data_IF_996032109363
#
_entry.id   IF_996032109363
#
_cell.length_a   1.000
_cell.length_b   1.000
_cell.length_c   1.000
_cell.angle_alpha   90.00
_cell.angle_beta   90.00
_cell.angle_gamma   90.00
#
_symmetry.space_group_name_H-M   'P 1'
#
loop_
_entity.id
_entity.type
_entity.pdbx_description
1 polymer ?
#
# COMPACT_ATOMS: atom_id res chain seq x y z
N UNK A 1 20.27 10.70 0.73
CA UNK A 1 21.09 10.65 -0.26
C UNK A 1 20.47 10.24 -1.58
N UNK A 2 21.34 11.12 -3.06
CA UNK A 2 20.57 10.70 -4.14
C UNK A 2 20.76 9.26 -4.31
N UNK A 3 19.43 8.55 -4.72
CA UNK A 3 19.61 7.08 -5.36
C UNK A 3 19.83 6.93 -6.67
N UNK A 4 21.01 5.93 -6.78
CA UNK A 4 21.57 5.85 -8.25
C UNK A 4 21.09 7.02 -9.44
N UNK A 5 21.68 8.13 -9.45
CA UNK A 5 21.86 8.73 -10.77
C UNK A 5 20.38 9.64 -11.28
N UNK A 6 19.49 9.52 -10.31
CA UNK A 6 18.09 10.00 -10.90
C UNK A 6 18.00 11.90 -9.77
N UNK A 7 18.96 12.77 -10.58
CA UNK A 7 18.54 14.30 -9.82
C UNK A 7 17.01 14.71 -9.49
N UNK A 8 16.01 14.14 -9.62
CA UNK A 8 14.78 14.20 -9.39
C UNK A 8 14.23 13.24 -7.79
N UNK A 9 15.28 12.44 -8.00
CA UNK A 9 15.06 11.68 -6.68
C UNK A 9 16.09 11.65 -5.27
N UNK A 10 15.08 11.86 -4.43
CA UNK A 10 15.61 11.44 -2.98
C UNK A 10 15.12 10.33 -2.09
N UNK A 11 16.44 10.03 -1.31
CA UNK A 11 15.90 8.97 -0.34
C UNK A 11 16.69 9.32 0.61
N UNK A 12 15.65 8.91 1.71
CA UNK A 12 15.99 9.06 3.17
C UNK A 12 15.78 7.44 3.90
N UNK A 13 16.77 7.02 4.10
CA UNK A 13 16.81 5.84 4.87
C UNK A 13 16.43 5.83 6.49
N UNK A 14 15.82 5.45 7.22
CA UNK A 14 15.73 5.91 8.59
C UNK A 14 15.91 4.52 9.60
N UNK A 15 15.93 4.70 10.50
CA UNK A 15 15.82 3.88 11.56
C UNK A 15 15.34 4.00 13.16
N UNK A 16 14.12 3.72 13.35
CA UNK A 16 13.67 4.02 14.55
C UNK A 16 13.68 2.98 15.83
N UNK A 17 14.21 3.73 16.67
CA UNK A 17 14.27 2.81 18.20
C UNK A 17 13.20 2.63 19.18
N UNK A 18 12.63 1.79 18.88
CA UNK A 18 11.50 1.60 19.84
C UNK A 18 11.90 1.13 21.57
N UNK A 19 11.84 1.82 22.65
CA UNK A 19 11.94 0.74 23.91
C UNK A 19 10.64 1.14 24.80
N UNK A 20 10.46 -0.63 24.90
CA UNK A 20 9.45 -1.00 25.50
C UNK A 20 9.75 -0.89 26.51
N UNK A 21 9.39 -0.32 28.10
CA UNK A 21 9.65 0.18 29.48
C UNK A 21 8.92 -1.40 30.04
N UNK A 22 7.68 -2.12 29.36
CA UNK A 22 7.20 -3.48 30.30
C UNK A 22 7.60 -5.01 30.07
N UNK A 23 8.91 -4.59 28.55
CA UNK A 23 9.72 -5.61 29.05
C UNK A 23 11.03 -5.83 30.06
N UNK A 24 11.78 -6.86 30.16
CA UNK A 24 13.02 -7.26 31.35
C UNK A 24 13.93 -6.42 30.53
N UNK A 25 14.93 -6.06 31.56
CA UNK A 25 16.47 -5.59 30.89
C UNK A 25 16.99 -6.79 30.29
N UNK A 26 17.21 -6.17 28.80
CA UNK A 26 17.82 -6.92 27.80
C UNK A 26 17.02 -6.96 26.40
N UNK A 27 15.98 -6.86 26.35
CA UNK A 27 14.63 -7.05 25.27
C UNK A 27 13.92 -6.13 24.97
N UNK A 28 13.94 -5.02 25.64
CA UNK A 28 13.42 -3.69 25.44
C UNK A 28 13.43 -3.04 24.74
N UNK A 29 14.67 -3.01 23.64
CA UNK A 29 14.72 -2.00 22.17
C UNK A 29 14.72 -2.93 21.04
N UNK A 30 13.59 -2.21 20.26
CA UNK A 30 13.45 -3.37 18.78
C UNK A 30 13.81 -1.91 17.74
N UNK A 31 14.29 -2.24 16.96
CA UNK A 31 14.73 -1.56 15.68
C UNK A 31 13.89 -1.95 14.78
N UNK A 32 13.53 -0.58 14.21
CA UNK A 32 12.23 -0.55 12.79
C UNK A 32 13.32 0.39 11.40
N UNK A 33 13.78 -0.26 10.55
CA UNK A 33 14.12 0.17 9.28
C UNK A 33 12.88 0.60 8.54
N UNK A 34 13.55 2.10 8.11
CA UNK A 34 12.25 2.10 6.93
C UNK A 34 13.12 2.91 5.98
N UNK A 35 12.41 3.48 4.65
CA UNK A 35 12.91 3.97 3.57
C UNK A 35 11.98 5.16 3.28
N UNK A 36 12.16 6.53 3.01
CA UNK A 36 11.29 7.38 2.12
C UNK A 36 12.32 7.81 0.76
N UNK A 37 11.31 7.58 -0.35
CA UNK A 37 11.61 8.26 -1.15
C UNK A 37 11.09 8.73 -1.83
N UNK A 38 11.47 10.69 -2.36
CA UNK A 38 10.62 11.37 -3.06
C UNK A 38 11.46 11.50 -4.41
N UNK A 39 10.05 11.12 -5.52
CA UNK A 39 10.40 11.46 -6.33
C UNK A 39 9.31 12.79 -7.23
N UNK A 40 10.33 13.66 -7.72
CA UNK A 40 9.44 14.46 -8.30
C UNK A 40 8.70 14.77 -9.97
N UNK A 41 7.45 14.14 -10.48
CA UNK A 41 7.37 14.00 -11.65
C UNK A 41 6.78 14.99 -11.86
N UNK A 42 7.60 16.27 -12.66
CA UNK A 42 7.10 17.07 -13.42
C UNK A 42 6.57 18.42 -11.88
N UNK A 43 5.54 18.69 -12.11
CA UNK A 43 5.38 20.07 -10.95
C UNK A 43 4.92 18.95 -10.15
N UNK A 44 4.35 17.89 -10.04
CA UNK A 44 3.88 16.87 -8.57
C UNK A 44 5.15 16.36 -7.99
N UNK A 45 4.73 15.99 -6.47
CA UNK A 45 5.87 15.42 -5.83
C UNK A 45 5.22 13.83 -5.13
N UNK A 46 5.89 12.98 -5.84
CA UNK A 46 5.49 11.42 -5.22
C UNK A 46 6.11 11.31 -4.14
N UNK A 47 5.36 10.86 -3.20
CA UNK A 47 5.85 10.26 -2.02
C UNK A 47 5.99 8.65 -2.12
N UNK A 48 6.98 7.71 -2.16
CA UNK A 48 6.88 6.57 -1.97
C UNK A 48 7.00 6.35 -0.35
N UNK A 49 6.99 5.36 0.30
CA UNK A 49 7.46 5.03 1.51
C UNK A 49 7.42 3.64 1.56
N UNK A 50 8.61 3.28 1.46
CA UNK A 50 9.12 1.79 1.55
C UNK A 50 9.66 1.46 2.98
N UNK A 51 8.73 0.43 4.46
CA UNK A 51 9.09 0.47 5.30
C UNK A 51 8.98 -1.55 5.82
N UNK A 52 10.11 -2.00 6.16
CA UNK A 52 10.70 -3.41 6.05
C UNK A 52 9.38 -4.01 7.24
N UNK A 53 8.42 -3.24 8.33
CA UNK A 53 8.35 -3.64 9.10
C UNK A 53 7.50 -2.04 9.93
N UNK A 54 5.50 -2.72 9.68
CA UNK A 54 5.46 -0.96 10.52
C UNK A 54 4.72 -1.90 11.54
N UNK A 55 5.10 -0.71 12.39
CA UNK A 55 4.02 -0.11 13.79
C UNK A 55 3.34 1.11 13.35
N UNK A 56 2.34 1.30 14.53
CA UNK A 56 1.66 2.21 14.16
C UNK A 56 2.40 3.55 14.21
N UNK A 57 2.79 3.52 15.31
CA UNK A 57 4.24 4.19 15.87
C UNK A 57 4.99 4.75 14.72
N UNK A 58 5.63 3.97 14.38
CA UNK A 58 6.53 3.69 12.98
C UNK A 58 6.10 4.73 11.52
N UNK A 59 4.50 4.59 11.31
CA UNK A 59 3.66 5.18 10.33
C UNK A 59 3.68 6.84 10.85
N UNK A 60 3.20 6.80 12.00
CA UNK A 60 2.93 8.36 12.37
C UNK A 60 4.36 9.04 12.46
N UNK A 61 5.62 8.65 13.10
CA UNK A 61 6.47 9.13 12.64
C UNK A 61 7.16 9.57 11.12
N UNK A 62 6.89 8.79 10.30
CA UNK A 62 6.93 8.79 8.88
C UNK A 62 5.93 10.17 8.62
N UNK A 63 5.02 10.03 9.14
CA UNK A 63 4.02 11.03 8.28
C UNK A 63 4.32 12.50 8.45
N UNK A 64 4.72 12.42 9.99
CA UNK A 64 5.55 13.80 10.51
C UNK A 64 6.93 14.46 9.71
N UNK A 65 7.89 12.92 9.50
CA UNK A 65 9.12 13.60 8.44
C UNK A 65 8.61 13.67 7.22
N UNK A 66 7.45 12.98 6.54
CA UNK A 66 7.35 13.47 5.22
C UNK A 66 6.88 14.95 5.16
N UNK A 67 5.80 15.28 5.74
CA UNK A 67 5.68 16.51 6.08
C UNK A 67 6.38 17.82 6.38
N UNK A 68 7.51 17.40 7.07
CA UNK A 68 8.48 18.51 7.43
C UNK A 68 9.73 18.39 6.01
N UNK A 69 9.66 17.53 5.57
CA UNK A 69 10.49 17.37 4.47
C UNK A 69 9.94 18.49 2.98
N UNK A 70 8.72 18.08 2.84
CA UNK A 70 8.49 18.19 2.08
C UNK A 70 8.30 19.76 2.16
N UNK A 71 7.89 20.55 3.61
CA UNK A 71 7.57 21.70 3.60
C UNK A 71 9.04 22.60 3.50
N UNK A 72 10.23 21.62 4.14
CA UNK A 72 11.11 22.22 4.12
C UNK A 72 11.54 22.96 2.05
N UNK A 73 11.22 21.57 1.16
CA UNK A 73 11.48 21.52 -0.05
C UNK A 73 10.96 22.84 -0.90
N UNK A 74 9.40 23.17 -0.19
CA UNK A 74 8.30 24.21 -0.54
C UNK A 74 8.87 25.69 -0.22
N UNK A 75 9.34 25.59 1.28
CA UNK A 75 10.42 26.70 1.37
C UNK A 75 11.85 27.42 0.39
N UNK A 76 12.41 26.35 0.41
CA UNK A 76 13.67 26.90 -0.87
C UNK A 76 12.90 26.73 -2.10
N UNK A 77 11.98 26.72 -2.21
CA UNK A 77 11.17 26.98 -3.77
C UNK A 77 11.70 25.61 -4.74
N UNK A 78 12.37 24.73 -4.26
CA UNK A 78 12.86 23.34 -4.85
C UNK A 78 11.37 22.72 -5.91
N UNK A 79 10.55 22.80 -5.34
CA UNK A 79 8.85 21.96 -5.08
C UNK A 79 8.22 23.47 -5.76
N UNK A 80 7.09 23.27 -6.03
CA UNK A 80 5.96 24.46 -6.26
C UNK A 80 5.65 24.55 -4.70
N UNK A 81 5.17 25.90 -4.61
CA UNK A 81 4.57 25.91 -3.27
C UNK A 81 2.74 25.17 -3.66
N UNK A 82 2.12 25.34 -4.46
CA UNK A 82 1.19 24.91 -4.86
C UNK A 82 1.24 23.23 -5.30
N UNK A 83 2.44 22.58 -5.33
CA UNK A 83 2.58 21.38 -5.57
C UNK A 83 1.66 20.89 -4.64
N UNK A 84 0.81 19.67 -5.13
CA UNK A 84 -0.22 19.06 -4.38
C UNK A 84 0.83 17.60 -4.17
N UNK A 85 0.43 16.57 -2.98
CA UNK A 85 1.27 15.91 -2.21
C UNK A 85 0.36 14.81 -2.79
N UNK A 86 0.65 13.91 -3.53
CA UNK A 86 -0.52 12.27 -3.96
C UNK A 86 -0.55 11.95 -2.59
N UNK A 87 -1.20 11.71 -1.74
CA UNK A 87 -1.17 10.48 -1.07
C UNK A 87 -2.49 9.81 -1.14
N UNK A 88 -2.94 8.42 -1.38
CA UNK A 88 -3.81 7.94 -1.79
C UNK A 88 -4.65 7.73 -0.21
N UNK A 89 -5.30 8.21 -0.48
CA UNK A 89 -6.51 7.91 1.26
C UNK A 89 -6.97 7.02 0.87
N UNK A 90 -7.98 6.33 2.14
CA UNK A 90 -9.34 5.72 2.08
C UNK A 90 -10.89 6.26 1.65
N UNK A 91 -10.60 7.74 2.26
CA UNK A 91 -11.93 8.62 1.97
C UNK A 91 -11.52 9.23 0.69
N UNK A 92 -10.50 9.17 -0.09
CA UNK A 92 -10.63 9.51 -1.55
C UNK A 92 -11.36 8.60 -2.09
N UNK A 93 -12.48 8.04 -2.18
CA UNK A 93 -13.05 6.90 -2.97
C UNK A 93 -14.08 6.71 -1.93
N UNK A 94 -15.53 6.23 -3.16
CA UNK A 94 -16.57 5.54 -2.04
C UNK A 94 -16.59 4.23 -2.09
N UNK A 95 -17.00 3.40 -1.88
CA UNK A 95 -17.17 1.90 -1.41
C UNK A 95 -16.64 1.50 -2.41
N UNK A 96 -17.58 1.89 -3.43
CA UNK A 96 -17.64 1.07 -4.78
C UNK A 96 -16.43 1.17 -5.42
N UNK A 97 -16.00 2.34 -5.73
CA UNK A 97 -14.44 3.23 -6.16
C UNK A 97 -13.51 2.50 -5.50
N UNK A 98 -13.52 2.38 -4.28
CA UNK A 98 -12.07 2.04 -3.66
C UNK A 98 -12.09 0.06 -3.96
N UNK A 99 -13.13 -0.16 -3.57
CA UNK A 99 -13.02 -1.79 -4.32
C UNK A 99 -12.72 -2.01 -5.84
N UNK A 100 -13.25 -1.03 -6.94
CA UNK A 100 -13.02 -1.18 -7.77
C UNK A 100 -11.23 -0.98 -8.08
N UNK A 101 -10.72 0.19 -7.11
CA UNK A 101 -9.38 0.62 -7.68
C UNK A 101 -8.51 -0.34 -6.57
N UNK A 102 -9.03 -0.89 -5.50
CA UNK A 102 -7.91 -2.01 -5.05
C UNK A 102 -7.70 -3.36 -6.38
N UNK A 103 -8.90 -3.65 -7.09
CA UNK A 103 -8.79 -4.56 -8.06
C UNK A 103 -8.33 -4.19 -8.57
N UNK A 104 -8.53 -3.34 -9.68
CA UNK A 104 -8.00 -2.57 -10.61
C UNK A 104 -6.00 -3.05 -10.19
N UNK A 105 -5.74 -2.15 -9.31
CA UNK A 105 -4.50 -2.28 -8.47
C UNK A 105 -3.71 -3.18 -8.49
N UNK A 106 -4.49 -4.26 -8.08
CA UNK A 106 -3.88 -5.28 -7.49
C UNK A 106 -4.32 -7.11 -8.73
N UNK A 107 -5.31 -6.47 -9.50
CA UNK A 107 -5.24 -8.05 -10.53
C UNK A 107 -5.18 -7.63 -11.83
N UNK A 108 -5.25 -6.58 -12.38
CA UNK A 108 -5.24 -5.55 -14.14
C UNK A 108 -3.98 -5.18 -14.18
N UNK A 109 -2.78 -5.07 -12.92
CA UNK A 109 -1.44 -4.53 -13.30
C UNK A 109 -1.22 -4.42 -14.48
N UNK A 110 -1.14 -2.96 -15.32
CA UNK A 110 -0.21 -2.70 -16.51
C UNK A 110 0.70 -1.78 -16.39
N UNK A 111 1.37 -1.91 -17.54
CA UNK A 111 2.99 -1.88 -17.50
C UNK A 111 3.82 -2.03 -16.87
N UNK A 112 3.61 -3.52 -15.98
CA UNK A 112 4.45 -3.97 -14.92
C UNK A 112 4.98 -5.49 -15.40
N UNK A 113 6.09 -5.67 -14.72
CA UNK A 113 6.86 -7.45 -14.99
C UNK A 113 5.58 -8.41 -14.15
N UNK A 114 4.65 -7.68 -13.47
CA UNK A 114 3.99 -8.65 -12.34
C UNK A 114 3.03 -9.29 -13.00
N UNK A 115 2.82 -10.47 -13.25
CA UNK A 115 2.27 -11.47 -13.58
C UNK A 115 1.00 -12.07 -12.73
N UNK A 116 -0.24 -11.34 -12.63
CA UNK A 116 -1.21 -12.03 -11.39
C UNK A 116 -1.83 -13.32 -10.92
N UNK A 117 -1.12 -14.16 -9.82
CA UNK A 117 -1.56 -15.54 -9.91
C UNK A 117 -3.31 -16.05 -9.11
N UNK A 118 -3.23 -15.05 -8.39
CA UNK A 118 -4.21 -15.28 -7.23
C UNK A 118 -4.46 -14.27 -6.34
N UNK A 119 -5.94 -13.95 -5.56
CA UNK A 119 -6.48 -13.41 -4.63
C UNK A 119 -6.12 -14.28 -3.26
N UNK A 120 -5.32 -14.10 -2.70
CA UNK A 120 -5.38 -14.72 -1.14
C UNK A 120 -6.27 -14.19 -0.06
N UNK A 121 -6.23 -13.66 0.07
CA UNK A 121 -6.92 -12.49 1.56
C UNK A 121 -7.63 -11.35 0.78
N UNK A 122 -8.54 -10.84 1.35
CA UNK A 122 -9.32 -9.94 1.60
C UNK A 122 -10.06 -9.63 2.91
N UNK A 123 -9.44 -7.94 3.04
CA UNK A 123 -9.82 -7.34 4.47
C UNK A 123 -11.48 -6.36 4.33
N UNK A 124 -12.66 -7.12 4.59
CA UNK A 124 -14.02 -5.87 4.46
C UNK A 124 -14.67 -5.82 5.86
N UNK A 125 -15.37 -5.18 5.98
CA UNK A 125 -16.47 -4.89 7.37
C UNK A 125 -17.55 -4.26 6.55
N UNK A 126 -18.72 -4.54 6.87
CA UNK A 126 -19.91 -3.65 6.55
C UNK A 126 -19.81 -2.16 6.75
N UNK A 127 -20.29 -1.79 5.78
CA UNK A 127 -20.44 0.01 6.07
C UNK A 127 -21.82 0.33 7.00
N UNK A 128 -21.59 1.06 8.08
CA UNK A 128 -22.69 1.39 8.73
C UNK A 128 -23.59 2.38 8.92
N UNK A 129 -22.44 3.28 8.31
CA UNK A 129 -23.17 4.46 7.71
C UNK A 129 -24.37 4.28 6.69
N UNK A 130 -24.52 3.86 5.95
CA UNK A 130 -25.81 3.45 4.73
C UNK A 130 -26.32 2.56 5.39
N UNK A 131 -27.98 3.15 5.18
CA UNK A 131 -29.13 2.16 4.84
C UNK A 131 -29.21 1.25 4.73
N UNK A 132 -30.32 0.48 4.76
CA UNK A 132 -30.59 -1.01 3.91
C UNK A 132 -30.00 -1.62 3.59
N UNK A 133 -29.13 -2.34 3.67
CA UNK A 133 -28.10 -3.21 3.11
C UNK A 133 -29.03 -4.51 2.34
N UNK A 134 -28.40 -5.20 1.05
CA UNK A 134 -29.49 -6.39 0.50
C UNK A 134 -29.37 -7.30 1.70
N UNK A 135 -30.52 -7.92 1.60
CA UNK A 135 -31.15 -8.99 2.63
C UNK A 135 -29.75 -9.97 2.36
N UNK A 136 -29.16 -10.70 1.18
CA UNK A 136 -28.01 -11.60 1.52
C UNK A 136 -27.17 -11.29 2.65
N UNK A 137 -26.53 -9.75 2.45
CA UNK A 137 -25.24 -9.20 3.32
C UNK A 137 -25.71 -8.78 4.29
N UNK A 138 -27.04 -8.26 4.47
CA UNK A 138 -27.73 -7.89 5.94
C UNK A 138 -27.00 -8.33 7.34
N UNK A 139 -27.39 -9.72 7.42
CA UNK A 139 -26.35 -10.68 8.65
C UNK A 139 -25.17 -10.03 9.06
N UNK A 140 -24.02 -9.08 8.03
CA UNK A 140 -22.68 -8.96 8.34
C UNK A 140 -22.58 -7.55 9.15
N UNK A 141 -23.77 -7.14 9.03
CA UNK A 141 -23.77 -5.74 9.77
C UNK A 141 -24.15 -5.94 11.68
N UNK A 142 -24.71 -6.87 11.81
CA UNK A 142 -24.96 -7.16 12.97
C UNK A 142 -23.77 -8.38 13.68
N UNK A 143 -23.14 -9.06 12.85
CA UNK A 143 -22.51 -10.50 13.24
C UNK A 143 -21.38 -10.12 12.90
N UNK A 144 -20.70 -8.99 11.93
CA UNK A 144 -18.95 -8.98 11.52
C UNK A 144 -18.45 -7.62 12.24
N UNK A 145 -18.00 -7.36 12.77
CA UNK A 145 -16.83 -6.26 13.07
C UNK A 145 -15.80 -5.86 11.92
N UNK A 146 -15.04 -7.05 11.78
CA UNK A 146 -14.00 -6.68 10.64
C UNK A 146 -13.78 -8.57 10.02
N UNK A 147 -14.01 -8.54 8.78
CA UNK A 147 -13.24 -9.89 8.67
C UNK A 147 -12.00 -9.93 7.78
N UNK A 148 -11.56 -10.82 7.61
CA UNK A 148 -10.32 -11.33 7.04
C UNK A 148 -10.92 -12.59 6.16
N UNK A 149 -11.21 -12.41 4.93
CA UNK A 149 -11.72 -13.27 4.05
C UNK A 149 -10.15 -14.12 3.71
N UNK A 150 -10.21 -15.43 4.07
CA UNK A 150 -8.56 -16.38 3.37
C UNK A 150 -9.05 -17.04 2.69
N UNK A 151 -8.42 -17.32 1.51
CA UNK A 151 -8.91 -18.51 0.82
C UNK A 151 -7.98 -18.44 -1.10
N UNK A 152 -8.47 -19.37 -1.97
CA UNK A 152 -8.07 -18.95 -2.96
C UNK A 152 -9.43 -18.87 -3.94
N UNK A 153 -8.88 -18.25 -5.12
CA UNK A 153 -9.72 -17.46 -5.68
C UNK A 153 -10.66 -16.69 -5.49
N UNK A 154 -10.61 -16.32 -4.39
CA UNK A 154 -11.40 -15.01 -4.09
C UNK A 154 -11.90 -14.09 -4.31
N UNK A 155 -11.36 -13.53 -5.51
CA UNK A 155 -11.65 -12.39 -6.45
C UNK A 155 -12.65 -13.24 -7.48
N UNK A 156 -13.02 -14.37 -7.39
CA UNK A 156 -13.89 -15.49 -7.87
C UNK A 156 -15.11 -15.21 -7.24
N UNK A 157 -15.46 -14.68 -6.32
CA UNK A 157 -16.75 -14.78 -5.17
C UNK A 157 -17.65 -13.61 -5.06
N UNK A 158 -18.93 -13.62 -5.01
CA UNK A 158 -20.40 -12.78 -5.25
C UNK A 158 -19.88 -11.39 -4.39
N UNK A 159 -18.91 -11.86 -3.28
CA UNK A 159 -19.04 -10.32 -2.79
C UNK A 159 -17.88 -9.18 -3.99
N UNK A 160 -17.14 -9.79 -4.49
CA UNK A 160 -15.89 -9.14 -5.74
C UNK A 160 -16.99 -8.87 -7.01
N UNK A 161 -17.26 -10.09 -8.14
CA UNK A 161 -18.32 -10.47 -8.65
C UNK A 161 -19.35 -9.18 -8.65
N UNK A 162 -20.33 -9.07 -7.94
CA UNK A 162 -21.81 -8.56 -8.24
C UNK A 162 -21.50 -7.24 -7.19
N UNK A 163 -22.03 -6.34 -8.16
CA UNK A 163 -22.19 -4.55 -7.97
C UNK A 163 -23.32 -4.30 -6.89
N UNK A 164 -23.85 -5.20 -6.74
CA UNK A 164 -24.97 -4.55 -5.66
C UNK A 164 -24.90 -4.71 -4.60
N UNK A 165 -23.81 -5.44 -4.33
CA UNK A 165 -22.92 -5.38 -2.68
C UNK A 165 -21.67 -4.25 -2.60
N UNK A 166 -21.42 -3.38 -3.60
CA UNK A 166 -19.79 -3.08 -3.82
C UNK A 166 -19.89 -2.01 -2.66
N UNK A 167 -21.12 -1.22 -2.70
CA UNK A 167 -21.81 0.41 -2.10
C UNK A 167 -21.59 -0.02 -0.51
N UNK A 168 -21.97 -1.31 0.08
CA UNK A 168 -22.41 -1.68 1.13
C UNK A 168 -21.25 -2.06 2.10
N UNK A 169 -20.15 -2.28 1.45
CA UNK A 169 -19.15 -3.17 1.97
C UNK A 169 -17.56 -1.98 2.26
N UNK A 170 -17.23 -1.97 3.39
CA UNK A 170 -16.04 -1.33 3.68
C UNK A 170 -14.35 -1.96 2.78
N UNK A 171 -14.04 -2.28 1.91
CA UNK A 171 -12.67 -2.91 1.58
C UNK A 171 -11.58 -2.42 1.82
N UNK A 172 -10.54 -2.35 3.28
CA UNK A 172 -9.48 -2.08 3.53
C UNK A 172 -8.62 -2.74 3.29
N UNK A 173 -8.32 -3.64 2.61
CA UNK A 173 -7.29 -4.67 2.56
C UNK A 173 -7.70 -5.56 0.96
N UNK A 174 -6.45 -5.74 0.29
CA UNK A 174 -6.27 -6.76 -0.34
C UNK A 174 -4.79 -7.41 -0.38
N UNK A 175 -4.80 -9.06 -0.50
CA UNK A 175 -3.57 -9.82 -0.82
C UNK A 175 -3.63 -10.51 -1.94
N UNK A 176 -2.79 -10.19 -2.84
CA UNK A 176 -2.54 -10.70 -3.95
C UNK A 176 -1.33 -11.86 -4.33
N UNK A 177 -1.13 -12.95 -5.07
CA UNK A 177 0.30 -13.62 -5.13
C UNK A 177 0.47 -13.53 -6.57
N UNK A 178 1.59 -13.37 -7.01
CA UNK A 178 1.96 -12.72 -8.27
C UNK A 178 3.03 -13.78 -8.67
N UNK A 179 3.58 -13.72 -9.87
CA UNK A 179 4.72 -14.34 -10.16
C UNK A 179 5.63 -12.80 -11.00
N UNK A 180 6.62 -12.29 -10.87
CA UNK A 180 7.84 -10.93 -11.24
C UNK A 180 8.13 -12.04 -12.45
N UNK A 181 7.84 -11.54 -13.23
CA UNK A 181 9.15 -11.73 -14.34
C UNK A 181 10.30 -10.32 -14.72
N UNK A 182 11.38 -10.67 -14.63
CA UNK A 182 12.43 -9.45 -14.69
C UNK A 182 13.46 -9.69 -15.01
N UNK A 183 14.31 -8.67 -16.07
CA UNK A 183 15.71 -9.04 -16.28
C UNK A 183 16.46 -9.97 -15.89
N UNK A 184 16.77 -9.26 -14.76
CA UNK A 184 17.92 -9.79 -13.78
C UNK A 184 17.35 -10.72 -12.50
N UNK A 185 15.92 -10.93 -12.42
CA UNK A 185 15.48 -11.65 -11.42
C UNK A 185 14.03 -12.20 -11.85
N UNK A 186 13.72 -13.69 -11.47
CA UNK A 186 11.92 -13.69 -11.51
C UNK A 186 12.22 -14.24 -9.65
N UNK A 187 10.88 -14.30 -9.79
CA UNK A 187 10.58 -14.54 -8.34
C UNK A 187 9.05 -14.35 -7.62
N UNK A 188 8.53 -15.28 -7.04
CA UNK A 188 7.27 -15.52 -6.47
C UNK A 188 7.36 -14.02 -5.60
N UNK A 189 6.20 -13.19 -5.33
CA UNK A 189 5.50 -12.51 -4.62
C UNK A 189 4.08 -12.35 -4.01
N UNK A 190 3.90 -12.03 -2.88
CA UNK A 190 2.91 -11.65 -2.27
C UNK A 190 2.85 -9.98 -2.17
N UNK A 191 1.44 -9.43 -2.46
CA UNK A 191 1.77 -7.63 -2.36
C UNK A 191 0.18 -7.70 -1.42
N UNK A 192 0.34 -7.10 -0.65
CA UNK A 192 -0.48 -6.64 1.07
C UNK A 192 -0.81 -5.14 0.18
N UNK A 193 -2.04 -4.77 -0.65
CA UNK A 193 -2.31 -2.93 -0.45
C UNK A 193 -3.80 -2.87 0.32
N UNK A 194 -3.19 -2.35 1.54
CA UNK A 194 -4.14 -1.90 3.00
C UNK A 194 -4.11 -0.58 3.35
N UNK A 195 -5.14 -0.23 3.48
CA UNK A 195 -5.92 0.84 4.09
C UNK A 195 -5.55 0.62 5.78
N UNK A 196 -4.74 1.40 6.24
CA UNK A 196 -4.72 0.62 8.09
C UNK A 196 -6.25 0.26 8.79
N UNK A 197 -6.10 -0.28 9.42
CA UNK A 197 -6.99 -1.42 10.73
C UNK A 197 -8.32 -0.10 10.76
N UNK A 198 -9.51 -1.18 10.99
CA UNK A 198 -11.44 -0.14 10.80
C UNK A 198 -10.85 0.99 11.85
N UNK A 199 -10.15 0.97 13.33
CA UNK A 199 -9.98 1.69 13.96
C UNK A 199 -9.18 2.61 13.69
N UNK A 200 -8.45 2.42 12.56
CA UNK A 200 -7.74 3.99 12.23
C UNK A 200 -8.41 4.91 10.79
N UNK A 201 -9.48 4.64 10.36
CA UNK A 201 -10.21 4.89 9.40
C UNK A 201 -10.95 6.13 9.64
N UNK A 202 -10.63 6.31 10.62
CA UNK A 202 -11.03 8.22 10.66
C UNK A 202 -10.57 9.09 10.97
N UNK A 203 -9.05 8.80 10.83
CA UNK A 203 -7.82 9.63 10.70
C UNK A 203 -6.89 9.53 9.45
N UNK A 204 -8.03 9.08 8.06
CA UNK A 204 -7.37 9.66 6.85
C UNK A 204 -6.27 8.48 6.54
N UNK A 205 -6.51 7.46 6.69
CA UNK A 205 -5.45 6.28 6.19
C UNK A 205 -4.79 6.11 5.25
N UNK A 206 -3.70 6.37 4.95
CA UNK A 206 -2.97 5.91 3.64
C UNK A 206 -2.91 4.43 3.12
N UNK A 207 -2.72 4.74 1.66
CA UNK A 207 -2.41 3.12 1.23
C UNK A 207 -1.11 2.63 1.18
N UNK A 208 -0.66 1.37 2.03
CA UNK A 208 0.59 1.08 2.12
C UNK A 208 0.61 -0.15 1.36
N UNK A 209 1.17 -0.50 0.87
CA UNK A 209 1.91 -1.67 0.27
C UNK A 209 2.97 -2.59 0.66
N UNK A 210 3.12 -3.77 1.66
CA UNK A 210 3.87 -4.90 2.10
C UNK A 210 3.99 -6.04 0.80
N UNK A 211 5.37 -6.04 0.69
CA UNK A 211 5.78 -7.23 -0.47
C UNK A 211 6.56 -8.06 0.37
N UNK A 212 5.62 -9.13 0.11
CA UNK A 212 6.60 -10.60 0.70
C UNK A 212 7.40 -11.27 -0.91
N UNK A 213 8.68 -11.35 -0.95
CA UNK A 213 9.13 -11.38 -2.14
C UNK A 213 9.45 -13.35 -1.59
N UNK A 214 9.51 -13.96 -2.44
CA UNK A 214 10.18 -15.60 -2.44
C UNK A 214 10.49 -16.26 -3.51
N UNK A 215 11.32 -17.41 -3.25
CA UNK A 215 11.47 -18.19 -4.70
C UNK A 215 12.51 -17.28 -5.99
N UNK A 216 13.21 -16.36 -5.21
CA UNK A 216 14.50 -15.56 -6.10
C UNK A 216 15.27 -16.62 -7.21
N UNK A 217 15.20 -16.26 -8.36
CA UNK A 217 16.13 -16.60 -9.45
C UNK A 217 16.86 -15.90 -9.98
N UNK A 218 17.52 -15.65 -10.23
CA UNK A 218 18.56 -14.88 -10.74
C UNK A 218 19.67 -15.30 -11.85
N UNK A 219 19.45 -14.99 -13.31
CA UNK A 219 20.07 -15.16 -14.25
C UNK A 219 22.16 -15.36 -14.43
N UNK A 220 22.59 -14.74 -13.21
CA UNK A 220 24.32 -14.69 -13.60
C UNK A 220 24.88 -15.40 -12.16
N UNK A 221 24.50 -15.76 -11.30
CA UNK A 221 25.43 -16.39 -10.50
C UNK A 221 25.36 -14.58 -9.09
N UNK A 222 24.56 -13.42 -9.68
CA UNK A 222 24.36 -12.32 -8.54
C UNK A 222 22.90 -12.67 -7.50
N UNK A 223 23.69 -13.09 -6.38
CA UNK A 223 22.50 -12.81 -5.18
C UNK A 223 22.06 -11.40 -5.02
N UNK A 224 20.31 -11.79 -5.11
CA UNK A 224 19.46 -10.54 -5.14
C UNK A 224 19.13 -10.45 -3.85
N UNK A 225 19.21 -9.21 -3.17
CA UNK A 225 18.83 -9.56 -1.57
C UNK A 225 16.87 -9.34 -1.91
N UNK A 226 16.39 -9.98 -0.67
CA UNK A 226 14.95 -9.42 -1.01
C UNK A 226 14.13 -7.79 -0.74
N UNK A 227 15.10 -6.71 -0.42
CA UNK A 227 14.68 -5.65 0.11
C UNK A 227 14.98 -5.43 -1.29
N UNK A 228 16.03 -5.42 -2.35
CA UNK A 228 16.09 -5.30 -3.53
C UNK A 228 14.89 -5.50 -4.50
N UNK A 229 14.84 -6.52 -4.58
CA UNK A 229 13.86 -7.44 -5.08
C UNK A 229 12.44 -6.44 -5.39
N UNK A 230 12.19 -6.26 -3.51
CA UNK A 230 10.85 -5.34 -3.32
C UNK A 230 10.80 -4.20 -3.66
N UNK A 231 12.13 -3.36 -3.76
CA UNK A 231 12.02 -2.13 -4.50
C UNK A 231 11.38 -2.11 -5.86
N UNK A 232 12.40 -3.04 -6.64
CA UNK A 232 11.89 -3.14 -8.29
C UNK A 232 10.69 -3.57 -8.64
N UNK A 233 10.12 -4.37 -7.83
CA UNK A 233 8.63 -4.97 -7.82
C UNK A 233 8.02 -3.35 -7.37
N UNK A 234 7.47 -2.92 -6.38
CA UNK A 234 7.45 -1.38 -5.88
C UNK A 234 7.58 -0.74 -7.44
N UNK A 235 8.65 -0.25 -7.94
CA UNK A 235 9.16 1.13 -8.34
C UNK A 235 8.17 0.58 -9.82
N UNK A 236 8.07 -0.64 -10.33
CA UNK A 236 6.74 -1.15 -11.47
C UNK A 236 5.83 -1.15 -11.41
N UNK A 237 4.74 -0.71 -10.23
CA UNK A 237 4.19 -0.86 -10.05
C UNK A 237 3.11 0.80 -10.10
N UNK A 238 4.56 1.76 -9.61
CA UNK A 238 4.22 3.24 -9.50
C UNK A 238 3.26 3.71 -10.08
N UNK A 239 3.94 3.75 -11.70
CA UNK A 239 2.80 4.51 -12.57
C UNK A 239 1.59 3.85 -12.72
N UNK A 240 1.07 2.61 -12.61
CA UNK A 240 -0.41 1.90 -12.81
C UNK A 240 -0.88 2.33 -11.48
N UNK A 241 -0.25 2.60 -10.28
CA UNK A 241 -0.91 3.23 -9.11
C UNK A 241 -1.35 4.29 -9.05
N UNK A 242 -0.87 5.08 -9.93
CA UNK A 242 -1.10 6.72 -10.13
C UNK A 242 -2.20 6.55 -10.93
N UNK A 243 -1.75 5.72 -11.84
CA UNK A 243 -3.09 6.07 -12.85
C UNK A 243 -4.77 5.43 -12.27
N UNK A 244 -4.56 4.01 -12.07
CA UNK A 244 -5.53 3.53 -11.37
C UNK A 244 -6.37 4.79 -10.47
N UNK A 245 -5.07 5.03 -9.35
CA UNK A 245 -5.77 6.27 -8.40
C UNK A 245 -6.11 7.64 -8.88
N UNK A 246 -5.90 8.38 -10.31
CA UNK A 246 -6.86 9.09 -10.69
C UNK A 246 -7.89 8.94 -11.38
N UNK A 247 -8.19 7.91 -11.22
CA UNK A 247 -9.49 7.13 -12.53
C UNK A 247 -10.77 6.54 -11.06
N UNK A 248 -10.57 6.14 -10.08
CA UNK A 248 -11.19 5.73 -9.38
C UNK A 248 -11.51 6.73 -7.93
N UNK A 249 -10.70 7.53 -7.66
CA UNK A 249 -11.21 9.11 -6.99
C UNK A 249 -12.09 9.52 -7.18
N UNK A 250 -12.93 10.30 -6.15
CA UNK A 250 -13.85 10.75 -5.91
C UNK A 250 -13.46 12.32 -6.69
N UNK A 251 -14.19 12.69 -7.45
CA UNK A 251 -14.19 14.16 -8.32
C UNK A 251 -14.52 15.10 -7.28
#
# INVERSE_FOLDING_TARGET
>A
MAIENDPNCIALDFEIERKDLTKNLGENITHHFGRLELKKCGQEMQVNININHTSKETLKFINILTKDIIKHFKNEGKIDKNAEIINIKFYDFDNKNRILFLLQLSQKVLYTSLIFKDTKNVQICPDDDISNPPDEIKWMRDKIENSRLSGKELHNTFFIKESNYLDYILMFGITCSYYFEGDDFNANCEIEYEFSSRKDLLDGSELTLNINVTDIKTNDNKNISKSKASKVILDSLEKYKLESYKEYKKT
#
